data_IF_266511998661
#
_entry.id   IF_266511998661
#
_cell.length_a   1.000
_cell.length_b   1.000
_cell.length_c   1.000
_cell.angle_alpha   90.00
_cell.angle_beta   90.00
_cell.angle_gamma   90.00
#
_symmetry.space_group_name_H-M   'P 1'
#
loop_
_entity.id
_entity.type
_entity.pdbx_description
1 polymer ?
#
# COMPACT_ATOMS: atom_id res chain seq x y z
N UNK A 1 -16.55 -16.22 -36.93
CA UNK A 1 -15.63 -15.18 -36.26
C UNK A 1 -15.79 -15.16 -34.82
N UNK A 2 -15.50 -15.66 -33.97
CA UNK A 2 -16.19 -15.22 -32.33
C UNK A 2 -15.04 -15.53 -31.60
N UNK A 3 -14.57 -14.98 -30.48
CA UNK A 3 -13.59 -15.06 -29.68
C UNK A 3 -13.86 -13.93 -28.54
N UNK A 4 -15.08 -13.75 -27.76
CA UNK A 4 -15.32 -12.93 -26.79
C UNK A 4 -15.10 -13.84 -25.78
N UNK A 5 -15.29 -13.18 -24.54
CA UNK A 5 -15.07 -13.94 -23.07
C UNK A 5 -13.96 -13.65 -22.85
N UNK A 6 -13.29 -12.70 -22.30
CA UNK A 6 -12.50 -12.38 -20.90
C UNK A 6 -13.03 -13.80 -19.93
N UNK A 7 -12.29 -13.93 -18.90
CA UNK A 7 -12.47 -14.64 -17.64
C UNK A 7 -12.30 -16.12 -17.42
N UNK A 8 -11.44 -16.69 -17.30
CA UNK A 8 -11.39 -17.73 -16.23
C UNK A 8 -9.57 -17.81 -15.53
N UNK A 9 -8.87 -16.96 -14.63
CA UNK A 9 -7.75 -17.04 -14.10
C UNK A 9 -8.43 -17.79 -12.84
N UNK A 10 -8.14 -19.05 -12.31
CA UNK A 10 -8.19 -20.07 -11.40
C UNK A 10 -7.08 -20.02 -10.72
N UNK A 11 -7.01 -19.49 -9.07
CA UNK A 11 -6.72 -19.66 -7.64
C UNK A 11 -5.30 -20.70 -7.62
N UNK A 12 -3.97 -19.38 -7.07
CA UNK A 12 -2.89 -20.18 -6.49
C UNK A 12 -2.71 -18.89 -5.32
N UNK A 13 -3.01 -19.04 -4.20
CA UNK A 13 -2.49 -19.93 -2.98
C UNK A 13 -1.17 -19.23 -2.05
N UNK A 14 -1.48 -19.16 -0.68
CA UNK A 14 -0.23 -19.50 0.69
C UNK A 14 -0.95 -18.08 0.80
N UNK A 15 -1.06 -18.43 2.39
CA UNK A 15 -0.54 -17.07 3.51
C UNK A 15 0.73 -16.97 4.17
N UNK A 16 1.12 -15.93 4.04
CA UNK A 16 2.36 -15.82 5.56
C UNK A 16 3.70 -15.06 4.75
N UNK A 17 3.80 -13.96 5.14
CA UNK A 17 5.28 -13.25 5.68
C UNK A 17 5.86 -12.76 4.60
N UNK A 18 6.64 -11.98 4.58
CA UNK A 18 8.24 -11.05 4.07
C UNK A 18 7.75 -10.49 2.60
N UNK A 19 7.44 -9.44 2.53
CA UNK A 19 7.76 -7.97 1.33
C UNK A 19 7.40 -8.31 -0.24
N UNK A 20 6.45 -8.26 -0.42
CA UNK A 20 5.64 -8.06 -2.14
C UNK A 20 4.56 -8.49 -2.18
N UNK A 21 3.63 -7.96 -1.98
CA UNK A 21 2.03 -7.52 -2.48
C UNK A 21 1.25 -8.53 -2.11
N UNK A 22 0.26 -8.39 -1.66
CA UNK A 22 -0.49 -9.60 -1.54
C UNK A 22 -0.97 -10.02 -2.59
N UNK A 23 -1.04 -11.63 -3.10
CA UNK A 23 -2.00 -12.44 -3.96
C UNK A 23 -3.31 -11.26 -4.27
N UNK A 24 -3.34 -10.78 -4.98
CA UNK A 24 -5.13 -9.69 -5.21
C UNK A 24 -5.05 -8.53 -5.11
N UNK A 25 -3.37 -7.73 -5.57
CA UNK A 25 -3.85 -6.84 -5.75
C UNK A 25 -3.65 -6.23 -7.71
N UNK A 26 -4.32 -5.47 -7.61
CA UNK A 26 -4.98 -5.05 -8.89
C UNK A 26 -3.07 -4.03 -9.60
N UNK A 27 -3.19 -4.30 -11.19
CA UNK A 27 -2.35 -3.34 -11.30
C UNK A 27 -2.25 -1.84 -10.78
N UNK A 28 -3.38 -1.32 -11.09
CA UNK A 28 -3.60 0.28 -10.52
C UNK A 28 -2.81 0.12 -8.69
N UNK A 29 -3.71 -0.67 -8.05
CA UNK A 29 -2.72 -0.62 -6.68
C UNK A 29 -1.32 -1.06 -6.84
N UNK A 30 -0.71 -1.47 -7.40
CA UNK A 30 0.43 -1.54 -7.58
C UNK A 30 1.62 -0.36 -7.61
N UNK A 31 0.34 0.48 -9.05
CA UNK A 31 1.11 2.07 -9.36
C UNK A 31 0.61 2.74 -8.27
N UNK A 32 -0.14 2.58 -7.31
CA UNK A 32 -0.13 3.60 -6.30
C UNK A 32 0.79 3.61 -5.37
N UNK A 33 0.72 1.78 -5.23
CA UNK A 33 2.18 1.21 -3.92
C UNK A 33 3.81 1.99 -4.75
N UNK A 34 3.67 2.45 -5.82
CA UNK A 34 4.88 2.49 -6.02
C UNK A 34 4.87 3.74 -6.22
N UNK A 35 4.28 4.71 -6.21
CA UNK A 35 3.69 6.14 -6.20
C UNK A 35 4.33 6.68 -4.39
N UNK A 36 3.29 5.75 -3.64
CA UNK A 36 3.35 6.17 -2.22
C UNK A 36 5.18 6.03 -1.80
N UNK A 37 5.90 4.74 -2.29
CA UNK A 37 7.15 4.43 -1.72
C UNK A 37 7.80 5.11 -2.65
N UNK A 38 7.84 6.02 -3.49
CA UNK A 38 8.89 7.19 -3.71
C UNK A 38 8.71 8.93 -3.03
N UNK A 39 8.44 8.61 -2.05
CA UNK A 39 7.68 9.69 -1.77
C UNK A 39 8.11 9.16 0.27
N UNK A 40 7.83 7.94 0.31
CA UNK A 40 8.62 7.56 1.61
C UNK A 40 10.10 7.11 1.31
N UNK A 41 11.10 8.05 2.35
CA UNK A 41 12.47 7.80 2.27
C UNK A 41 12.26 6.89 3.09
N UNK A 42 13.88 5.69 3.06
CA UNK A 42 13.97 4.92 3.95
C UNK A 42 14.58 5.92 5.41
N UNK A 43 14.78 6.58 5.48
CA UNK A 43 15.53 7.62 6.49
C UNK A 43 14.17 7.93 7.34
N UNK A 44 12.75 7.53 6.61
CA UNK A 44 11.57 8.04 8.06
C UNK A 44 11.09 6.90 8.00
N UNK A 45 11.48 5.48 7.98
CA UNK A 45 11.66 4.15 8.51
C UNK A 45 13.10 3.86 9.14
N UNK A 46 12.37 2.67 10.24
CA UNK A 46 11.11 2.40 11.13
C UNK A 46 10.78 3.81 11.05
N UNK A 47 9.46 3.94 11.62
CA UNK A 47 8.89 5.61 12.09
C UNK A 47 7.42 5.67 12.20
N UNK A 48 6.93 6.04 12.89
CA UNK A 48 5.49 6.78 12.91
C UNK A 48 4.89 7.53 12.10
N UNK A 49 3.30 7.85 12.05
CA UNK A 49 3.39 8.65 11.14
C UNK A 49 3.80 10.26 11.06
N UNK A 50 4.20 10.63 11.80
CA UNK A 50 4.28 12.00 12.19
C UNK A 50 5.96 11.77 10.85
N UNK A 51 6.41 10.86 11.31
CA UNK A 51 8.09 10.84 10.72
C UNK A 51 7.89 10.40 9.17
N UNK A 52 6.65 9.75 8.71
CA UNK A 52 6.42 9.50 7.24
C UNK A 52 5.91 10.73 6.42
N UNK A 53 4.95 11.36 7.45
CA UNK A 53 4.56 12.80 6.75
C UNK A 53 5.77 13.50 6.56
N UNK A 54 6.54 14.27 7.57
CA UNK A 54 7.98 14.73 7.31
C UNK A 54 8.68 14.29 6.67
N UNK A 55 8.82 13.06 6.34
CA UNK A 55 9.44 12.76 5.62
C UNK A 55 9.10 12.69 3.47
N UNK A 56 7.97 12.65 3.79
CA UNK A 56 7.11 13.14 2.63
C UNK A 56 6.83 14.37 2.02
N UNK A 57 6.77 15.33 3.04
CA UNK A 57 6.78 16.83 3.19
C UNK A 57 8.29 17.23 2.11
N UNK A 58 9.01 16.56 3.07
CA UNK A 58 10.81 16.97 2.55
C UNK A 58 10.94 16.50 1.03
N UNK A 59 10.22 15.56 0.48
CA UNK A 59 10.21 14.76 -0.87
C UNK A 59 9.28 15.85 -1.43
N UNK A 60 9.06 16.66 -1.19
CA UNK A 60 7.67 17.72 -2.00
C UNK A 60 6.26 16.43 -2.51
N UNK A 61 5.89 15.74 -1.68
CA UNK A 61 4.68 14.69 -2.04
C UNK A 61 3.62 15.69 -1.60
N UNK A 62 2.77 15.13 -2.79
CA UNK A 62 1.58 15.70 -3.21
C UNK A 62 0.45 15.58 -2.25
N UNK A 63 -0.60 16.45 -1.91
CA UNK A 63 -1.23 16.82 -0.98
C UNK A 63 -1.52 15.44 -0.71
N UNK A 64 -2.62 14.95 -1.64
CA UNK A 64 -2.91 13.52 -1.72
C UNK A 64 -2.55 12.40 -0.63
N UNK A 65 -1.19 12.48 -0.65
CA UNK A 65 -0.18 11.02 -0.14
C UNK A 65 -0.11 11.80 1.23
N UNK A 66 0.18 13.31 1.37
CA UNK A 66 0.69 13.67 2.76
C UNK A 66 -1.09 13.27 3.52
N UNK A 67 -1.79 13.47 3.11
CA UNK A 67 -3.64 12.71 3.43
C UNK A 67 -3.41 11.63 3.84
N UNK A 68 -3.12 10.68 3.16
CA UNK A 68 -3.09 9.38 2.96
C UNK A 68 -2.50 8.77 4.19
N UNK A 69 -0.63 10.07 4.45
CA UNK A 69 -0.27 9.32 5.52
C UNK A 69 -0.40 9.54 6.60
N UNK A 70 -1.62 10.87 6.65
CA UNK A 70 -2.40 11.63 8.04
C UNK A 70 -3.45 10.29 8.47
N UNK A 71 -3.82 9.41 7.45
CA UNK A 71 -4.99 9.01 7.90
C UNK A 71 -4.38 7.80 8.63
N UNK A 72 -3.00 7.26 9.01
CA UNK A 72 -2.79 5.99 9.44
C UNK A 72 -2.98 6.21 11.15
N UNK A 73 -2.94 5.12 11.33
CA UNK A 73 -3.18 4.88 13.35
C UNK A 73 -1.85 5.64 13.65
N UNK A 74 -1.56 6.75 14.58
CA UNK A 74 -0.06 7.42 15.11
C UNK A 74 -0.15 6.26 16.37
N UNK A 75 -0.40 5.42 16.75
CA UNK A 75 0.09 4.47 17.67
C UNK A 75 1.02 3.35 17.15
N UNK A 76 1.33 3.33 15.78
CA UNK A 76 1.68 1.86 15.29
C UNK A 76 3.15 2.86 14.53
N UNK A 77 4.05 1.75 14.32
CA UNK A 77 5.09 2.17 13.84
C UNK A 77 5.27 1.43 12.34
N UNK A 78 5.30 1.91 11.17
CA UNK A 78 5.78 1.06 10.14
C UNK A 78 7.18 0.98 9.80
N UNK A 79 7.58 -0.39 9.61
CA UNK A 79 9.01 -0.70 9.44
C UNK A 79 9.20 -0.56 7.94
N UNK A 80 8.11 -0.99 6.98
CA UNK A 80 8.08 -0.68 5.72
C UNK A 80 6.71 -0.12 4.86
N UNK A 81 7.26 0.28 3.77
CA UNK A 81 5.89 0.94 2.53
C UNK A 81 5.29 -0.13 2.30
N UNK A 82 5.05 -1.50 2.73
CA UNK A 82 3.74 -2.50 2.19
C UNK A 82 3.32 -2.56 3.66
N UNK A 83 3.97 -2.17 5.06
CA UNK A 83 2.99 -2.21 6.46
C UNK A 83 1.98 -0.96 6.62
N UNK A 84 2.51 0.30 5.19
CA UNK A 84 2.17 1.66 5.39
C UNK A 84 0.24 0.92 4.77
N UNK A 85 0.70 0.94 3.62
CA UNK A 85 0.02 0.31 2.24
C UNK A 85 -1.44 -0.12 3.13
N UNK A 86 -1.12 -1.74 3.77
CA UNK A 86 -2.18 -2.75 4.60
C UNK A 86 -2.51 -1.40 5.24
N UNK A 87 -2.11 -0.84 5.96
CA UNK A 87 -2.68 -0.02 7.38
C UNK A 87 -3.59 0.94 6.44
N UNK A 88 -3.81 1.91 5.73
CA UNK A 88 -4.43 2.60 4.54
C UNK A 88 -5.67 1.78 4.63
N UNK A 89 -6.11 0.48 4.57
CA UNK A 89 -6.90 0.25 4.12
C UNK A 89 -7.08 -0.30 2.90
N UNK A 90 -5.90 -0.12 1.74
CA UNK A 90 -6.14 -0.93 0.67
C UNK A 90 -5.63 -2.73 0.86
N UNK A 91 -5.91 -3.51 2.35
CA UNK A 91 -6.05 -4.77 2.73
C UNK A 91 -7.62 -4.68 2.10
N UNK A 92 -8.20 -4.94 0.90
CA UNK A 92 -8.94 -6.32 1.17
C UNK A 92 -10.46 -6.44 1.74
N UNK A 93 -11.31 -5.68 1.33
CA UNK A 93 -12.85 -6.26 1.24
C UNK A 93 -13.18 -7.42 1.60
N UNK A 94 -12.58 -7.76 2.99
CA UNK A 94 -13.00 -9.88 3.44
C UNK A 94 -13.38 -9.34 4.78
N UNK A 95 -13.77 -8.13 5.28
CA UNK A 95 -15.28 -8.06 6.23
C UNK A 95 -16.23 -8.19 5.43
N UNK A 96 -16.23 -9.87 5.59
CA UNK A 96 -17.99 -10.71 5.28
C UNK A 96 -18.15 -10.68 6.83
N UNK A 97 -19.33 -9.96 6.70
CA UNK A 97 -20.06 -10.22 8.35
C UNK A 97 -20.92 -11.42 7.66
#
# INVERSE_FOLDING_TARGET
MERGSNEDLPEVGVPGVAGGAPPGMTYEEVEQRSRLGRYVPRSSLPGDREALVLGAKTLEAPDDVIDQLASLPAEERFQTVNEIWAALGHHNEARRT
#
